data_IF_864799846320
#
_entry.id   IF_864799846320
#
_cell.length_a   1.000
_cell.length_b   1.000
_cell.length_c   1.000
_cell.angle_alpha   90.00
_cell.angle_beta   90.00
_cell.angle_gamma   90.00
#
_symmetry.space_group_name_H-M   'P 1'
#
loop_
_entity.id
_entity.type
_entity.pdbx_description
1 polymer ?
#
# COMPACT_ATOMS: atom_id res chain seq x y z
N UNK A 1 10.01 -21.23 27.28
CA UNK A 1 11.12 -21.15 26.17
C UNK A 1 10.95 -19.94 25.37
N UNK A 2 9.16 -20.31 24.28
CA UNK A 2 9.05 -19.26 23.12
C UNK A 2 9.45 -17.92 23.93
N UNK A 3 8.46 -17.80 25.11
CA UNK A 3 8.52 -16.41 25.30
C UNK A 3 10.08 -15.21 26.19
N UNK A 4 11.06 -16.65 26.16
CA UNK A 4 12.14 -16.15 26.63
C UNK A 4 12.70 -15.45 25.16
N UNK A 5 12.58 -16.71 24.12
CA UNK A 5 13.57 -16.49 22.55
C UNK A 5 12.91 -14.68 22.10
N UNK A 6 11.31 -14.52 22.20
CA UNK A 6 10.25 -13.03 21.77
C UNK A 6 11.03 -12.58 22.86
N UNK A 7 11.48 -12.55 24.27
CA UNK A 7 11.98 -11.08 24.81
C UNK A 7 13.38 -11.16 24.48
N UNK A 8 14.54 -11.68 23.83
CA UNK A 8 15.52 -11.54 23.79
C UNK A 8 15.63 -10.87 21.76
N UNK A 9 14.59 -11.78 21.51
CA UNK A 9 14.36 -11.00 19.91
C UNK A 9 14.06 -9.72 20.16
N UNK A 10 12.93 -9.56 20.71
CA UNK A 10 12.48 -7.96 20.86
C UNK A 10 13.93 -7.09 20.98
N UNK A 11 14.81 -7.50 22.39
CA UNK A 11 15.32 -6.71 22.37
C UNK A 11 16.56 -6.17 21.95
N UNK A 12 17.41 -7.47 21.22
CA UNK A 12 18.20 -7.55 19.89
C UNK A 12 17.58 -6.92 18.59
N UNK A 13 16.32 -6.28 18.41
CA UNK A 13 15.81 -5.72 17.39
C UNK A 13 15.94 -6.98 16.13
N UNK A 14 15.74 -7.85 16.52
CA UNK A 14 15.46 -9.27 15.25
C UNK A 14 13.78 -9.60 15.13
N UNK A 15 13.12 -8.71 14.58
CA UNK A 15 11.81 -9.16 14.33
C UNK A 15 11.51 -10.38 12.92
N UNK A 16 12.52 -10.68 12.20
CA UNK A 16 12.02 -11.40 11.34
C UNK A 16 12.77 -12.92 12.09
N UNK A 17 13.72 -13.05 13.06
CA UNK A 17 14.35 -14.26 13.33
C UNK A 17 12.88 -14.91 14.04
N UNK A 18 11.94 -13.86 14.97
CA UNK A 18 10.87 -14.52 15.39
C UNK A 18 10.38 -15.26 15.01
N UNK A 19 9.67 -14.43 13.85
CA UNK A 19 8.70 -15.26 13.13
C UNK A 19 9.20 -16.74 12.03
N UNK A 20 10.08 -16.15 11.58
CA UNK A 20 10.57 -17.71 10.79
C UNK A 20 11.39 -18.78 12.11
N UNK A 21 11.55 -18.29 12.86
CA UNK A 21 12.52 -19.55 14.11
C UNK A 21 11.60 -20.73 13.80
N UNK A 22 10.08 -20.76 14.14
CA UNK A 22 9.35 -22.22 14.13
C UNK A 22 9.72 -23.08 12.86
N UNK A 23 9.39 -22.40 11.70
CA UNK A 23 9.56 -22.84 10.17
C UNK A 23 11.33 -23.49 10.05
N UNK A 24 12.01 -22.62 10.30
CA UNK A 24 13.32 -23.35 9.74
C UNK A 24 13.87 -24.04 11.06
N UNK A 25 13.55 -24.24 12.58
CA UNK A 25 13.59 -24.83 13.23
C UNK A 25 12.84 -26.66 12.76
N UNK A 26 11.89 -26.83 12.01
CA UNK A 26 11.08 -28.02 11.64
C UNK A 26 12.22 -28.48 10.20
N UNK A 27 13.26 -28.01 9.71
CA UNK A 27 13.78 -28.41 9.20
C UNK A 27 15.16 -28.54 9.20
N UNK A 28 15.25 -27.93 10.91
CA UNK A 28 16.73 -28.56 11.66
C UNK A 28 17.69 -29.54 11.07
N UNK A 29 18.35 -29.67 10.16
CA UNK A 29 19.41 -30.39 10.11
C UNK A 29 20.66 -30.43 10.33
N UNK A 30 21.29 -29.20 10.07
CA UNK A 30 22.68 -28.41 10.49
C UNK A 30 22.79 -27.37 11.60
N UNK A 31 23.50 -27.61 12.38
CA UNK A 31 23.45 -26.18 13.42
C UNK A 31 24.05 -25.07 12.12
N UNK A 32 25.09 -24.76 11.31
CA UNK A 32 25.70 -24.03 10.43
C UNK A 32 24.54 -23.61 9.65
N UNK A 33 24.07 -24.41 8.92
CA UNK A 33 22.39 -24.10 7.61
C UNK A 33 21.48 -23.51 8.47
N UNK A 34 21.20 -23.87 9.81
CA UNK A 34 20.35 -22.94 10.82
C UNK A 34 20.74 -21.85 10.88
N UNK A 35 21.58 -21.31 11.07
CA UNK A 35 21.84 -20.66 11.79
C UNK A 35 22.13 -19.25 10.76
N UNK A 36 22.91 -20.09 9.38
CA UNK A 36 22.89 -19.29 8.24
C UNK A 36 21.29 -18.68 7.08
N UNK A 37 20.54 -19.81 7.89
CA UNK A 37 18.91 -19.70 7.28
C UNK A 37 18.49 -18.45 8.18
N UNK A 38 18.49 -18.29 8.89
CA UNK A 38 17.34 -17.69 10.16
C UNK A 38 17.99 -16.09 10.40
N UNK A 39 19.69 -16.06 9.64
CA UNK A 39 20.43 -14.68 9.76
C UNK A 39 19.56 -14.18 8.70
N UNK A 40 19.76 -14.60 7.68
CA UNK A 40 19.13 -14.27 6.08
C UNK A 40 17.50 -14.51 6.29
N UNK A 41 16.45 -14.80 6.98
CA UNK A 41 15.39 -14.14 6.68
C UNK A 41 15.62 -13.11 7.68
N UNK A 42 16.37 -12.60 8.86
CA UNK A 42 16.14 -11.29 9.17
C UNK A 42 16.69 -10.42 8.71
N UNK A 43 17.68 -10.59 7.24
CA UNK A 43 18.30 -9.48 6.57
C UNK A 43 16.83 -9.36 5.45
N UNK A 44 16.26 -10.34 5.21
CA UNK A 44 15.08 -9.88 4.29
C UNK A 44 13.83 -9.41 4.73
N UNK A 45 13.79 -9.71 6.04
CA UNK A 45 12.75 -9.31 6.48
C UNK A 45 12.57 -7.17 6.75
N UNK A 46 14.11 -7.35 6.74
CA UNK A 46 14.62 -6.05 7.20
C UNK A 46 14.47 -5.41 5.57
N UNK A 47 14.81 -5.94 4.91
CA UNK A 47 14.66 -5.19 3.35
C UNK A 47 13.41 -4.97 2.83
N UNK A 48 12.27 -5.82 2.94
CA UNK A 48 11.17 -5.85 3.19
C UNK A 48 10.42 -4.89 3.77
N UNK A 49 11.11 -4.81 4.60
CA UNK A 49 10.45 -3.47 5.61
C UNK A 49 11.20 -2.20 5.13
N UNK A 50 12.00 -1.78 4.57
CA UNK A 50 12.86 -0.95 3.83
C UNK A 50 12.43 -0.39 2.57
N UNK A 51 11.78 -1.98 2.05
CA UNK A 51 11.12 -1.38 0.17
C UNK A 51 9.73 -0.64 0.63
N UNK A 52 8.83 -1.63 1.70
CA UNK A 52 7.77 -1.01 2.09
C UNK A 52 7.59 0.52 2.96
N UNK A 53 8.40 0.79 3.55
CA UNK A 53 8.73 2.65 3.93
C UNK A 53 9.03 3.02 3.05
N UNK A 54 9.68 3.03 2.23
CA UNK A 54 9.78 3.69 0.45
C UNK A 54 8.54 4.12 0.21
N UNK A 55 7.90 3.09 -0.42
CA UNK A 55 6.85 2.74 -0.81
C UNK A 55 5.54 3.74 -0.35
N UNK A 56 5.91 3.51 1.12
CA UNK A 56 4.68 4.46 1.77
C UNK A 56 5.23 6.27 1.75
N UNK A 57 6.53 5.82 1.97
CA UNK A 57 6.71 7.40 2.39
C UNK A 57 6.91 8.65 0.53
N UNK A 58 6.80 7.39 -0.76
CA UNK A 58 7.06 8.19 -2.04
C UNK A 58 5.51 8.88 -1.91
N UNK A 59 4.43 8.50 -1.67
CA UNK A 59 3.66 8.98 -1.37
C UNK A 59 2.69 8.68 -3.04
N UNK A 60 3.11 7.70 -3.16
CA UNK A 60 2.44 6.88 -4.51
C UNK A 60 0.52 7.61 -4.45
N UNK A 61 -0.04 8.07 -5.50
CA UNK A 61 -1.64 8.14 -5.67
C UNK A 61 -2.15 6.60 -5.35
N UNK A 62 -2.20 6.90 -4.00
CA UNK A 62 -3.41 5.47 -3.97
C UNK A 62 -4.42 5.20 -5.21
N UNK A 63 -4.65 4.36 -5.96
CA UNK A 63 -6.09 4.43 -6.46
C UNK A 63 -6.93 4.68 -5.62
N UNK A 64 -7.80 5.61 -5.84
CA UNK A 64 -8.97 5.52 -5.08
C UNK A 64 -9.74 4.66 -5.71
N UNK A 65 -10.60 3.93 -5.16
CA UNK A 65 -11.84 2.70 -5.19
C UNK A 65 -12.42 4.07 -6.00
N UNK A 66 -13.19 3.23 -6.95
CA UNK A 66 -14.55 4.11 -7.42
C UNK A 66 -15.65 4.65 -6.62
N UNK A 67 -15.72 3.87 -5.25
CA UNK A 67 -16.82 4.40 -4.41
C UNK A 67 -16.21 5.45 -3.53
N UNK A 68 -15.02 6.02 -3.25
CA UNK A 68 -14.30 6.81 -2.78
C UNK A 68 -14.07 8.36 -3.73
N UNK A 69 -14.76 8.59 -4.74
CA UNK A 69 -14.48 9.47 -5.55
C UNK A 69 -16.04 10.22 -4.99
N UNK A 70 -15.79 11.11 -4.01
CA UNK A 70 -16.52 12.25 -3.64
C UNK A 70 -17.32 12.75 -4.82
N UNK A 71 -18.41 12.49 -5.69
CA UNK A 71 -18.83 13.99 -6.28
C UNK A 71 -19.52 15.19 -6.47
N UNK A 72 -18.85 15.53 -4.63
CA UNK A 72 -19.60 16.48 -4.48
C UNK A 72 -19.19 18.21 -5.25
N UNK A 73 -17.94 17.69 -6.43
CA UNK A 73 -16.90 18.90 -6.92
C UNK A 73 -18.67 19.16 -7.96
N UNK A 74 -19.62 18.73 -8.76
CA UNK A 74 -20.47 18.85 -9.82
C UNK A 74 -21.56 20.03 -9.19
N UNK A 75 -21.82 20.13 -8.26
CA UNK A 75 -23.16 20.81 -8.03
C UNK A 75 -23.60 21.93 -7.75
N UNK A 76 -22.30 22.34 -7.95
CA UNK A 76 -22.31 23.96 -7.16
C UNK A 76 -22.21 24.89 -8.08
N UNK A 77 -21.75 24.45 -9.42
CA UNK A 77 -21.12 25.53 -10.56
C UNK A 77 -22.51 25.68 -11.66
N UNK A 78 -24.13 25.21 -11.37
CA UNK A 78 -24.63 25.13 -12.32
C UNK A 78 -25.71 26.22 -11.92
N UNK A 79 -25.54 26.94 -10.60
CA UNK A 79 -26.65 28.13 -10.32
C UNK A 79 -25.99 29.71 -10.77
N UNK A 80 -26.36 30.01 -11.45
CA UNK A 80 -26.52 31.43 -11.67
C UNK A 80 -24.98 31.92 -12.32
N UNK A 81 -24.51 32.22 -14.05
CA UNK A 81 -24.21 33.65 -14.22
C UNK A 81 -25.20 34.37 -15.62
N UNK A 82 -26.07 34.77 -15.78
CA UNK A 82 -26.38 35.44 -16.85
C UNK A 82 -25.58 36.27 -17.22
N UNK A 83 -24.65 36.21 -18.43
CA UNK A 83 -23.51 36.96 -19.06
C UNK A 83 -23.13 36.59 -20.46
N UNK A 84 -23.71 37.22 -21.11
CA UNK A 84 -23.13 36.80 -22.52
C UNK A 84 -22.06 36.82 -22.96
N UNK A 85 -21.53 35.50 -23.16
CA UNK A 85 -20.17 35.57 -23.93
C UNK A 85 -20.40 33.90 -24.58
N UNK A 86 -20.13 34.97 -26.06
CA UNK A 86 -20.27 33.86 -27.42
C UNK A 86 -19.11 33.38 -26.82
N UNK A 87 -19.14 32.19 -27.17
CA UNK A 87 -17.70 31.07 -27.24
C UNK A 87 -18.13 30.40 -28.96
N UNK A 88 -16.52 31.20 -29.61
CA UNK A 88 -17.37 31.12 -31.09
C UNK A 88 -15.61 30.40 -31.20
N UNK A 89 -15.55 28.95 -31.21
CA UNK A 89 -14.77 27.76 -31.29
C UNK A 89 -15.22 26.47 -31.21
N UNK A 90 -15.24 25.21 -31.92
CA UNK A 90 -15.69 24.46 -32.50
C UNK A 90 -14.94 22.85 -31.06
N UNK A 91 -15.51 22.52 -30.55
CA UNK A 91 -15.60 21.07 -30.49
C UNK A 91 -16.51 20.81 -29.24
N UNK A 92 -17.98 20.52 -30.19
CA UNK A 92 -19.09 19.58 -29.73
C UNK A 92 -18.38 18.49 -29.14
N UNK A 93 -18.81 18.15 -27.75
CA UNK A 93 -18.79 16.80 -27.26
C UNK A 93 -20.54 16.82 -26.93
N UNK A 94 -21.14 16.79 -27.59
CA UNK A 94 -23.06 16.41 -26.70
C UNK A 94 -22.90 14.63 -26.37
N UNK A 95 -22.70 14.55 -25.16
CA UNK A 95 -22.95 13.63 -24.45
C UNK A 95 -24.35 13.58 -24.42
N UNK A 96 -24.93 12.94 -25.48
CA UNK A 96 -26.17 12.01 -25.60
C UNK A 96 -25.87 10.83 -24.37
N UNK A 97 -26.72 11.29 -23.31
CA UNK A 97 -27.18 10.48 -22.33
C UNK A 97 -28.15 9.95 -22.85
N UNK A 98 -28.33 8.51 -23.40
CA UNK A 98 -29.73 7.77 -23.56
C UNK A 98 -30.10 7.49 -22.11
N UNK A 99 -31.21 7.95 -21.76
CA UNK A 99 -31.83 7.00 -20.70
C UNK A 99 -33.51 7.45 -21.35
N UNK A 100 -33.55 6.28 -21.50
CA UNK A 100 -35.04 5.02 -21.31
C UNK A 100 -36.19 5.80 -21.19
N UNK A 101 -37.02 5.76 -22.32
CA UNK A 101 -38.36 5.50 -22.45
C UNK A 101 -39.10 4.46 -23.04
#
# INVERSE_FOLDING_TARGET
>A
MDEEIKDLCRRLRLPGIYQSYHTIAEDFTNPEEFLVRILNAEVQSRETSRRERVIQQAGFPAYKRFEEINLVYWELNTTGRNGNRKINDGSDIDIILLSMT
#
